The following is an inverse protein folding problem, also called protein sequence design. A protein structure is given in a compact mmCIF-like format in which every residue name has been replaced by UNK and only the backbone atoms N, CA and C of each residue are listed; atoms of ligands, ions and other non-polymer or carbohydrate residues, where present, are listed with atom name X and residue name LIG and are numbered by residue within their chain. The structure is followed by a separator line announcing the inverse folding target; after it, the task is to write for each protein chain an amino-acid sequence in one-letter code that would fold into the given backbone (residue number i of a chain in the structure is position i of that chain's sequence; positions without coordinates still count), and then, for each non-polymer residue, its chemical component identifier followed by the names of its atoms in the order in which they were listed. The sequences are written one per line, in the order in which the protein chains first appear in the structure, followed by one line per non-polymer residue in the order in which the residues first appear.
data_IF_769507850210
#
_entry.id   IF_769507850210
#
_cell.length_a   1.000
_cell.length_b   1.000
_cell.length_c   1.000
_cell.angle_alpha   90.00
_cell.angle_beta   90.00
_cell.angle_gamma   90.00
#
_symmetry.space_group_name_H-M   'P 1'
#
loop_
_entity.id
_entity.type
_entity.pdbx_description
1 polymer ?
#
# COMPACT_ATOMS: atom_id res chain seq x y z
N UNK A 1 -17.90 5.88 -17.31
CA UNK A 1 -17.21 5.51 -15.84
C UNK A 1 -16.96 6.33 -15.04
N UNK A 2 -18.31 6.88 -14.31
CA UNK A 2 -18.38 7.29 -13.15
C UNK A 2 -18.29 6.39 -11.87
N UNK A 3 -17.33 6.78 -11.31
CA UNK A 3 -17.45 5.84 -10.00
C UNK A 3 -18.27 6.28 -9.36
N UNK A 4 -18.99 5.37 -8.58
CA UNK A 4 -20.44 5.73 -7.71
C UNK A 4 -20.20 6.38 -6.25
N UNK A 5 -20.41 7.30 -5.89
CA UNK A 5 -20.14 7.48 -4.54
C UNK A 5 -19.91 5.90 -3.34
N UNK A 6 -21.05 5.36 -3.78
CA UNK A 6 -20.57 3.70 -2.71
C UNK A 6 -19.94 3.38 -2.88
N UNK A 7 -18.97 3.48 -4.49
CA UNK A 7 -17.92 2.28 -4.71
C UNK A 7 -16.44 3.22 -4.05
N UNK A 8 -16.54 4.46 -4.12
CA UNK A 8 -15.48 5.21 -3.61
C UNK A 8 -15.71 4.90 -1.98
N UNK A 9 -16.65 5.22 -1.15
CA UNK A 9 -16.62 5.02 0.20
C UNK A 9 -16.78 3.64 0.45
N UNK A 10 -16.76 2.72 -0.11
CA UNK A 10 -16.63 1.50 0.36
C UNK A 10 -14.34 1.06 0.43
N UNK A 11 -14.18 1.36 -1.15
CA UNK A 11 -12.86 1.37 -1.37
C UNK A 11 -11.96 2.20 -0.18
N UNK A 12 -12.32 3.67 0.26
CA UNK A 12 -12.10 4.12 1.31
C UNK A 12 -11.97 3.79 2.91
N UNK A 13 -13.16 2.77 3.08
CA UNK A 13 -13.67 2.83 4.53
C UNK A 13 -12.76 1.09 4.51
N UNK A 14 -12.66 0.65 2.96
CA UNK A 14 -11.77 -0.90 3.12
C UNK A 14 -10.48 -0.56 3.53
N UNK A 15 -9.73 0.65 2.42
CA UNK A 15 -8.56 1.19 2.86
C UNK A 15 -8.01 1.20 4.48
N UNK A 16 -9.10 2.64 5.12
CA UNK A 16 -8.67 2.53 6.19
C UNK A 16 -8.74 1.92 7.07
N UNK A 17 -9.74 0.32 7.02
CA UNK A 17 -9.07 -0.87 7.70
C UNK A 17 -8.16 -1.38 7.72
N UNK A 18 -7.78 -1.87 6.46
CA UNK A 18 -6.39 -2.73 6.09
C UNK A 18 -5.50 -1.92 6.50
N UNK A 19 -5.22 -0.60 6.05
CA UNK A 19 -4.08 0.40 6.82
C UNK A 19 -3.68 0.50 8.28
N UNK A 20 -4.67 0.52 9.10
CA UNK A 20 -5.25 0.44 10.22
C UNK A 20 -4.87 -0.95 10.48
N UNK A 21 -4.71 -1.95 10.13
CA UNK A 21 -4.15 -3.49 10.66
C UNK A 21 -3.22 -3.76 10.65
N UNK A 22 -2.72 -3.32 9.04
CA UNK A 22 -0.94 -3.28 8.84
C UNK A 22 -0.37 -2.15 9.43
N UNK A 23 -0.58 -1.28 10.10
CA UNK A 23 -0.38 0.20 11.34
C UNK A 23 0.29 -1.00 12.01
N UNK A 24 -0.48 -1.60 12.64
CA UNK A 24 -0.65 -2.13 14.23
C UNK A 24 0.38 -3.48 14.06
N UNK A 25 0.06 -3.98 13.23
CA UNK A 25 1.03 -5.56 12.66
C UNK A 25 2.49 -4.67 12.20
N UNK A 26 2.42 -3.52 11.95
CA UNK A 26 4.21 -2.98 11.64
C UNK A 26 4.30 -2.90 12.99
N UNK A 27 3.99 -1.91 13.56
CA UNK A 27 4.59 -1.80 14.99
C UNK A 27 4.56 -3.17 16.01
N UNK A 28 3.52 -4.23 16.26
CA UNK A 28 3.71 -5.52 16.71
C UNK A 28 4.91 -6.70 16.34
N UNK A 29 5.23 -6.65 15.10
CA UNK A 29 6.06 -7.64 14.08
C UNK A 29 7.37 -7.39 14.84
N UNK A 30 7.90 -8.33 15.25
CA UNK A 30 9.20 -7.95 16.38
C UNK A 30 10.47 -8.65 14.68
N UNK A 31 10.15 -9.40 13.83
CA UNK A 31 11.14 -9.81 13.20
C UNK A 31 11.08 -9.15 12.29
N UNK A 32 12.26 -8.68 11.62
CA UNK A 32 12.87 -7.38 10.74
C UNK A 32 12.46 -7.75 9.25
N UNK A 33 11.36 -6.95 8.97
CA UNK A 33 10.97 -7.03 7.65
C UNK A 33 11.47 -6.47 6.12
N UNK A 34 12.84 -6.14 6.68
CA UNK A 34 13.71 -5.36 5.31
C UNK A 34 13.66 -6.26 4.51
N UNK A 35 14.17 -7.66 4.64
CA UNK A 35 13.74 -8.67 3.61
C UNK A 35 12.66 -8.52 2.89
N UNK A 36 11.89 -8.77 3.63
CA UNK A 36 10.49 -8.75 2.58
C UNK A 36 10.07 -6.94 2.08
N UNK A 37 10.44 -6.75 2.15
CA UNK A 37 10.24 -5.01 1.66
C UNK A 37 11.19 -4.98 0.87
N UNK A 38 12.01 -5.73 0.38
CA UNK A 38 13.17 -6.12 -0.59
C UNK A 38 12.20 -6.78 -2.53
N UNK A 39 11.83 -7.57 -1.39
CA UNK A 39 10.93 -8.71 -2.51
C UNK A 39 9.66 -7.87 -2.66
N UNK A 40 9.21 -6.94 -2.11
CA UNK A 40 7.97 -6.65 -2.13
C UNK A 40 8.01 -5.20 -2.69
N UNK A 41 8.55 -4.69 -3.11
CA UNK A 41 9.43 -3.00 -3.73
C UNK A 41 9.55 -3.94 -5.11
N UNK A 42 10.37 -5.25 -5.64
CA UNK A 42 10.81 -5.63 -6.72
C UNK A 42 9.69 -6.33 -7.67
N UNK A 43 8.65 -6.74 -6.61
CA UNK A 43 7.27 -7.36 -7.04
C UNK A 43 6.48 -6.34 -7.68
N UNK A 44 6.51 -5.17 -7.01
CA UNK A 44 5.80 -3.48 -7.33
C UNK A 44 6.19 -3.33 -8.94
N UNK A 45 7.49 -3.32 -8.75
CA UNK A 45 8.35 -3.03 -10.26
C UNK A 45 7.04 -4.08 -11.27
N UNK A 46 6.83 -5.50 -11.22
CA UNK A 46 6.57 -6.20 -11.92
C UNK A 46 5.02 -5.60 -11.91
N UNK A 47 4.59 -5.75 -11.22
CA UNK A 47 2.97 -4.91 -11.10
C UNK A 47 2.57 -3.66 -11.99
N UNK A 48 3.59 -2.77 -12.03
CA UNK A 48 3.86 -1.93 -12.97
C UNK A 48 4.37 -2.02 -14.21
N UNK A 49 5.40 -2.95 -14.49
CA UNK A 49 5.05 -3.50 -15.98
C UNK A 49 3.93 -4.16 -16.55
N UNK A 50 3.48 -4.94 -15.61
CA UNK A 50 2.11 -5.96 -16.13
C UNK A 50 0.97 -4.99 -16.65
N UNK A 51 0.66 -4.21 -15.52
CA UNK A 51 -0.09 -2.44 -15.91
C UNK A 51 -0.06 -2.18 -17.21
N UNK A 52 1.00 -2.04 -17.35
CA UNK A 52 1.83 -1.02 -18.66
C UNK A 52 1.32 -2.37 -19.93
N UNK A 53 1.37 -3.13 -19.52
CA UNK A 53 1.39 -4.37 -20.75
C UNK A 53 -0.56 -4.53 -20.91
N UNK A 54 -0.92 -4.70 -19.94
CA UNK A 54 -2.08 -4.73 -19.53
C UNK A 54 -3.15 -3.57 -20.42
N UNK A 55 -2.32 -2.40 -20.47
CA UNK A 55 -3.04 -1.27 -20.92
C UNK A 55 -3.05 -1.82 -22.41
N UNK A 56 -2.55 -2.22 -22.81
CA UNK A 56 -2.32 -2.69 -24.83
C UNK A 56 -3.32 -3.41 -24.98
N UNK A 57 -3.43 -4.88 -24.11
CA UNK A 57 -4.42 -5.76 -24.20
C UNK A 57 -5.75 -5.72 -23.71
N UNK A 58 -5.83 -5.03 -23.09
CA UNK A 58 -7.26 -4.59 -22.47
C UNK A 58 -7.92 -5.42 -21.61
N UNK A 59 -7.32 -6.31 -21.02
CA UNK A 59 -8.32 -7.56 -20.20
C UNK A 59 -8.55 -7.52 -18.61
N UNK A 60 -9.73 -7.32 -18.71
CA UNK A 60 -10.63 -7.34 -17.39
C UNK A 60 -9.92 -8.19 -16.71
N UNK A 61 -9.88 -9.58 -16.83
CA UNK A 61 -9.35 -10.79 -15.86
C UNK A 61 -8.23 -9.99 -15.23
N UNK A 62 -7.16 -9.50 -16.56
CA UNK A 62 -5.41 -9.08 -15.83
C UNK A 62 -5.63 -8.00 -14.71
N UNK A 63 -6.61 -6.95 -15.45
CA UNK A 63 -6.47 -5.84 -14.57
C UNK A 63 -7.24 -6.26 -12.74
N UNK A 64 -8.06 -7.30 -12.79
CA UNK A 64 -8.21 -8.11 -11.74
C UNK A 64 -7.23 -8.61 -10.61
N UNK A 65 -6.01 -9.36 -11.18
CA UNK A 65 -5.02 -9.72 -10.85
C UNK A 65 -4.49 -9.15 -9.94
N UNK A 66 -4.37 -8.62 -11.18
CA UNK A 66 -3.17 -6.84 -10.73
C UNK A 66 -3.48 -6.21 -9.79
N UNK A 67 -4.78 -6.34 -9.46
CA UNK A 67 -5.38 -5.04 -8.44
C UNK A 67 -5.33 -6.17 -7.44
N UNK A 68 -5.83 -7.48 -7.25
CA UNK A 68 -5.34 -8.34 -6.10
C UNK A 68 -4.52 -8.02 -5.50
N UNK A 69 -3.27 -8.64 -5.93
CA UNK A 69 -1.69 -8.51 -5.92
C UNK A 69 -1.03 -7.20 -5.39
N UNK A 70 -1.38 -6.32 -6.37
CA UNK A 70 -0.90 -4.81 -5.64
C UNK A 70 -1.67 -4.42 -4.60
N UNK A 71 -2.83 -4.89 -3.58
CA UNK A 71 -3.21 -4.93 -2.28
C UNK A 71 -2.81 -5.81 -1.36
N UNK A 72 -2.54 -7.24 -1.89
CA UNK A 72 -1.25 -7.62 -0.98
C UNK A 72 -0.07 -7.22 -0.93
N UNK A 73 0.66 -6.33 -1.42
CA UNK A 73 2.30 -6.63 -1.89
C UNK A 73 2.12 -4.82 -0.91
N UNK A 74 0.89 -3.65 -1.47
CA UNK A 74 0.88 -2.47 -0.63
C UNK A 74 0.46 -2.66 0.92
N UNK A 75 -0.60 -3.31 0.87
CA UNK A 75 -0.29 -4.01 2.70
C UNK A 75 0.93 -4.98 3.56
N UNK A 76 1.57 -4.94 2.54
CA UNK A 76 3.05 -5.58 3.27
C UNK A 76 3.95 -4.27 3.30
N UNK A 77 3.65 -3.05 2.56
CA UNK A 77 4.61 -2.09 2.70
C UNK A 77 3.87 -1.52 3.53
N UNK A 78 3.23 -1.11 3.78
CA UNK A 78 2.42 -0.55 4.97
C UNK A 78 3.28 -0.93 6.19
N UNK A 79 2.72 -2.38 6.47
CA UNK A 79 3.90 -3.22 7.54
C UNK A 79 5.02 -2.58 8.28
N UNK A 80 5.87 -2.56 6.92
CA UNK A 80 7.08 -2.28 6.92
C UNK A 80 7.82 -0.98 7.13
N UNK A 81 6.76 0.18 6.23
CA UNK A 81 7.02 1.19 6.77
C UNK A 81 6.25 1.86 8.58
N UNK A 82 5.56 1.44 8.67
CA UNK A 82 5.30 1.46 10.29
C UNK A 82 6.03 1.26 11.05
N UNK A 83 6.36 -0.41 10.50
CA UNK A 83 7.82 -0.93 11.78
C UNK A 83 9.08 -0.12 11.12
N UNK A 84 9.72 0.69 10.31
CA UNK A 84 10.64 1.44 10.48
C UNK A 84 10.09 3.04 10.92
N UNK A 85 9.28 3.44 11.11
CA UNK A 85 8.72 4.66 11.97
C UNK A 85 9.01 4.00 13.26
N UNK A 86 8.74 3.18 13.84
CA UNK A 86 9.11 2.53 15.18
C UNK A 86 10.72 2.28 15.47
N UNK A 87 11.08 2.39 14.22
CA UNK A 87 12.81 2.00 14.37
C UNK A 87 13.52 3.24 14.82
N UNK A 88 13.23 3.97 13.87
CA UNK A 88 14.11 5.39 13.47
C UNK A 88 13.31 5.71 15.03
N UNK A 89 12.52 5.62 15.50
CA UNK A 89 11.95 6.84 16.80
C UNK A 89 12.01 5.92 18.12
N UNK A 90 12.86 4.66 17.96
CA UNK A 90 13.53 3.93 19.10
C UNK A 90 15.00 4.59 19.14
N UNK A 91 15.86 4.34 17.81
CA UNK A 91 17.14 4.94 17.68
C UNK A 91 17.40 6.12 18.01
N UNK A 92 16.36 7.65 17.65
CA UNK A 92 16.85 8.69 17.82
C UNK A 92 16.10 8.65 19.60
N UNK A 93 15.90 8.09 20.32
CA UNK A 93 15.66 8.22 21.35
C UNK A 93 14.08 9.38 21.57
N UNK A 94 13.20 9.18 20.36
CA UNK A 94 12.35 10.25 20.49
C UNK A 94 12.23 11.70 19.68
N UNK A 95 13.56 11.52 19.55
CA UNK A 95 14.00 12.98 19.19
C UNK A 95 14.43 12.88 17.23
N UNK A 96 12.84 12.79 16.98
CA UNK A 96 13.35 12.73 15.20
C UNK A 96 13.17 13.76 14.37
N UNK A 97 14.45 13.89 13.57
CA UNK A 97 14.59 15.47 13.10
C UNK A 97 13.28 15.85 12.11
N UNK A 98 13.26 16.55 12.20
CA UNK A 98 11.55 17.30 11.11
C UNK A 98 11.41 16.63 9.97
N UNK A 99 12.51 16.43 9.05
CA UNK A 99 13.25 16.54 7.86
C UNK A 99 12.82 14.73 7.51
N UNK A 100 13.48 13.80 8.51
CA UNK A 100 12.44 12.01 8.86
C UNK A 100 11.33 12.21 9.23
N UNK A 101 11.05 13.12 10.20
CA UNK A 101 9.10 12.81 9.98
C UNK A 101 8.30 13.19 9.21
N UNK A 102 8.64 14.38 8.17
CA UNK A 102 8.27 14.52 7.04
C UNK A 102 8.00 13.47 6.12
N UNK A 103 9.19 12.78 5.92
CA UNK A 103 9.64 11.93 4.99
C UNK A 103 8.70 10.60 5.23
N UNK A 104 8.52 10.06 6.22
CA UNK A 104 7.93 9.06 6.89
C UNK A 104 6.57 9.19 7.01
N UNK A 105 6.13 10.52 7.61
CA UNK A 105 4.68 10.38 7.08
C UNK A 105 4.22 10.93 5.44
N UNK A 106 5.00 10.86 4.40
CA UNK A 106 4.51 11.06 3.22
C UNK A 106 4.80 10.14 2.97
N UNK A 107 5.96 8.88 3.33
CA UNK A 107 5.47 7.32 2.99
C UNK A 107 4.16 6.69 3.18
N UNK A 108 4.12 6.85 4.37
CA UNK A 108 2.96 6.78 4.95
C UNK A 108 1.22 7.05 4.34
N UNK A 109 1.63 8.32 3.42
CA UNK A 109 0.52 8.87 2.93
C UNK A 109 0.15 8.38 1.67
N UNK A 110 1.73 8.48 0.61
CA UNK A 110 1.46 7.60 -0.15
C UNK A 110 0.63 6.24 -0.41
N UNK A 111 1.27 5.45 0.70
CA UNK A 111 0.95 3.88 0.67
C UNK A 111 -0.48 4.18 0.50
N UNK A 112 -1.08 4.56 1.68
CA UNK A 112 -2.49 4.84 2.01
C UNK A 112 -3.26 5.11 0.49
N UNK A 113 -2.49 6.35 -0.14
CA UNK A 113 -3.26 6.57 -1.76
C UNK A 113 -3.00 5.17 -2.82
N UNK A 114 -2.23 4.67 -2.64
CA UNK A 114 -1.87 3.88 -3.34
C UNK A 114 -2.92 2.63 -3.24
N UNK A 115 -2.86 2.27 -1.96
CA UNK A 115 -3.87 0.84 -1.47
C UNK A 115 -5.25 1.57 -2.28
N UNK A 116 -6.09 2.48 -1.43
CA UNK A 116 -6.69 3.46 -1.99
C UNK A 116 -7.22 3.14 -3.02
N UNK A 117 -6.77 3.41 -4.23
CA UNK A 117 -6.49 3.43 -5.54
C UNK A 117 -7.12 2.09 -6.34
N UNK A 118 -6.03 1.09 -5.58
CA UNK A 118 -5.99 0.06 -6.27
C UNK A 118 -7.47 -1.10 -5.96
N UNK A 119 -7.74 -0.54 -4.59
CA UNK A 119 -9.56 -0.99 -3.97
C UNK A 119 -10.36 0.10 -4.58
N UNK A 120 -10.20 1.15 -5.12
CA UNK A 120 -10.97 2.01 -5.64
C UNK A 120 -11.25 0.99 -7.36
N UNK A 121 -10.37 0.89 -8.16
CA UNK A 121 -10.43 0.04 -9.45
C UNK A 121 -10.76 -1.27 -9.32
N UNK A 122 -10.26 -1.88 -8.34
CA UNK A 122 -11.26 -3.01 -8.57
C UNK A 122 -12.83 -3.00 -7.62
N UNK A 123 -13.13 -2.46 -6.77
CA UNK A 123 -14.75 -2.54 -6.77
C UNK A 123 -15.32 -1.66 -8.07
N UNK A 124 -14.53 -0.52 -8.76
CA UNK A 124 -14.95 0.38 -9.71
C UNK A 124 -14.90 -0.27 -10.95
N UNK A 125 -14.17 -1.89 -11.03
CA UNK A 125 -14.11 -2.92 -12.34
C UNK A 125 -15.24 -4.18 -12.40
N UNK A 126 -15.93 -4.27 -11.08
CA UNK A 126 -17.08 -4.89 -11.23
C UNK A 126 -18.59 -4.18 -11.27
N UNK A 127 -18.47 -2.89 -11.83
CA UNK A 127 -19.47 -2.43 -12.11
C UNK A 127 -19.89 -2.11 -13.68
#
# INVERSE_FOLDING_TARGET
MAYTQTTVLQAFISSALVFGVMSVLGFVIKKDLSGFAKAAIAALIGIIIASFVNMFIGSGMMSFVISIISVLIFSGLIAYDNQMIKHVYQHTGGNVGDGWAISMALSLYLDFINLFLNLLRLFGSDD
#
